data_IF_307442767507
#
_entry.id   IF_307442767507
#
_cell.length_a   1.000
_cell.length_b   1.000
_cell.length_c   1.000
_cell.angle_alpha   90.00
_cell.angle_beta   90.00
_cell.angle_gamma   90.00
#
_symmetry.space_group_name_H-M   'P 1'
#
loop_
_entity.id
_entity.type
_entity.pdbx_description
1 polymer ?
#
# COMPACT_ATOMS: atom_id res chain seq x y z
N UNK A 1 -0.73 -2.23 -14.22
CA UNK A 1 0.78 -1.34 -13.92
C UNK A 1 1.15 -1.02 -15.56
N UNK A 2 1.35 0.00 -15.37
CA UNK A 2 2.45 1.06 -16.49
C UNK A 2 3.73 1.32 -16.27
N UNK A 3 4.66 0.99 -17.11
CA UNK A 3 6.25 1.01 -16.46
C UNK A 3 6.92 1.51 -18.28
N UNK A 4 7.63 2.65 -17.78
CA UNK A 4 8.39 3.56 -18.74
C UNK A 4 10.25 3.30 -18.65
N UNK A 5 10.89 2.48 -19.38
CA UNK A 5 12.39 2.15 -19.19
C UNK A 5 13.28 3.14 -19.61
N UNK A 6 14.16 4.15 -19.23
CA UNK A 6 15.34 4.83 -19.41
C UNK A 6 14.74 5.98 -19.08
N UNK A 7 14.05 6.36 -18.08
CA UNK A 7 13.89 7.51 -17.74
C UNK A 7 14.11 8.18 -17.29
N UNK A 8 15.16 9.60 -17.64
CA UNK A 8 15.63 10.43 -16.79
C UNK A 8 14.77 11.97 -16.52
N UNK A 9 13.84 11.72 -15.82
CA UNK A 9 12.98 12.69 -15.35
C UNK A 9 13.79 13.65 -14.02
N UNK A 10 13.99 14.98 -14.51
CA UNK A 10 14.27 15.82 -13.24
C UNK A 10 12.69 16.04 -12.45
N UNK A 11 12.84 16.16 -11.04
CA UNK A 11 11.87 16.37 -9.99
C UNK A 11 10.57 16.99 -10.68
N UNK A 12 10.61 18.03 -11.02
CA UNK A 12 9.83 19.44 -11.78
C UNK A 12 9.06 18.18 -12.90
N UNK A 13 9.38 17.90 -14.05
CA UNK A 13 8.89 17.03 -14.61
C UNK A 13 8.33 15.68 -14.38
N UNK A 14 8.78 15.24 -13.45
CA UNK A 14 8.16 14.07 -12.76
C UNK A 14 7.03 14.55 -12.06
N UNK A 15 6.69 15.26 -11.33
CA UNK A 15 5.35 16.04 -10.73
C UNK A 15 4.39 16.57 -11.91
N UNK A 16 4.85 17.31 -13.12
CA UNK A 16 4.53 17.34 -14.09
C UNK A 16 3.59 16.17 -14.75
N UNK A 17 4.37 14.84 -14.74
CA UNK A 17 3.61 14.05 -15.62
C UNK A 17 2.81 13.40 -14.37
N UNK A 18 2.89 13.82 -13.29
CA UNK A 18 1.79 13.21 -12.17
C UNK A 18 0.92 14.16 -12.01
N UNK A 19 1.09 15.02 -12.52
CA UNK A 19 -0.62 16.11 -12.27
C UNK A 19 -1.27 16.01 -13.15
N UNK A 20 -1.28 15.04 -14.47
CA UNK A 20 -1.97 14.72 -15.28
C UNK A 20 -3.25 13.49 -15.05
N UNK A 21 -2.65 12.00 -13.53
CA UNK A 21 -3.34 11.52 -13.03
C UNK A 21 -4.53 12.41 -11.98
N UNK A 22 -4.50 13.63 -11.54
CA UNK A 22 -5.37 13.94 -11.08
C UNK A 22 -4.45 14.88 -9.47
N UNK A 23 -4.98 15.35 -8.83
CA UNK A 23 -4.75 16.21 -7.35
C UNK A 23 -3.77 15.17 -6.85
N UNK A 24 -2.26 15.82 -6.50
CA UNK A 24 -1.04 15.47 -5.95
C UNK A 24 -1.12 15.64 -4.24
N UNK A 25 -1.10 14.26 -3.76
CA UNK A 25 -1.34 13.92 -1.87
C UNK A 25 -0.16 13.75 -1.50
N UNK A 26 0.26 14.61 -0.07
CA UNK A 26 1.74 14.18 0.42
C UNK A 26 1.11 12.33 0.79
N UNK A 27 2.87 12.21 1.06
CA UNK A 27 2.19 10.97 1.78
C UNK A 27 2.39 11.01 3.52
N UNK A 28 1.27 10.40 3.92
CA UNK A 28 0.80 10.94 5.27
C UNK A 28 1.71 10.58 6.41
N UNK A 29 2.77 9.54 6.39
CA UNK A 29 3.68 9.25 7.20
C UNK A 29 5.27 9.35 7.68
N UNK A 30 5.62 10.32 6.23
CA UNK A 30 6.91 10.61 5.94
C UNK A 30 6.83 11.70 5.38
N UNK A 31 7.85 12.73 5.63
CA UNK A 31 8.19 13.61 4.75
C UNK A 31 8.44 13.56 3.32
N UNK A 32 8.18 14.82 3.02
CA UNK A 32 8.27 15.11 1.49
C UNK A 32 9.96 15.57 1.36
N UNK A 33 10.49 15.42 -0.01
CA UNK A 33 11.78 15.97 -0.30
C UNK A 33 12.13 16.80 -0.05
N UNK A 34 11.62 17.85 -0.02
CA UNK A 34 11.90 19.09 0.88
C UNK A 34 10.37 20.21 0.54
N UNK A 35 10.45 21.50 1.35
CA UNK A 35 9.53 22.00 0.94
C UNK A 35 8.93 22.60 0.13
N UNK A 36 9.82 22.34 -1.66
CA UNK A 36 9.14 22.93 -2.27
C UNK A 36 8.70 21.69 -3.40
N UNK A 37 8.89 20.43 -2.54
CA UNK A 37 8.09 18.88 -3.57
C UNK A 37 7.88 18.30 -2.52
N UNK A 38 6.78 18.71 -1.42
CA UNK A 38 6.34 17.86 -0.24
C UNK A 38 5.46 16.82 -0.93
N UNK A 39 5.14 16.30 -2.24
CA UNK A 39 4.44 15.19 -2.37
C UNK A 39 5.65 14.24 -3.08
N UNK A 40 6.54 14.60 -2.95
CA UNK A 40 7.74 13.17 -2.97
C UNK A 40 8.21 12.61 -1.90
N UNK A 41 7.98 11.56 -1.32
CA UNK A 41 9.11 10.85 -0.39
C UNK A 41 9.61 9.73 -1.06
N UNK A 42 11.23 10.16 -0.58
CA UNK A 42 12.15 9.74 -0.67
C UNK A 42 12.48 8.02 -0.42
N UNK A 43 12.38 6.95 -0.53
CA UNK A 43 12.76 5.76 -0.51
C UNK A 43 13.98 5.10 -0.49
N UNK A 44 14.82 5.28 0.67
CA UNK A 44 16.37 4.53 0.04
C UNK A 44 16.74 3.37 1.25
N UNK A 45 17.55 2.28 0.54
CA UNK A 45 18.42 1.10 1.31
C UNK A 45 19.84 1.69 1.06
N UNK A 46 20.10 1.70 2.04
CA UNK A 46 21.98 1.47 2.19
C UNK A 46 22.44 0.33 2.44
N UNK A 47 23.51 0.12 2.17
CA UNK A 47 24.23 -1.44 1.97
C UNK A 47 24.41 -1.29 3.60
N UNK A 48 24.21 -0.47 4.53
CA UNK A 48 24.54 -0.56 5.98
C UNK A 48 23.35 -0.94 6.63
N UNK A 49 21.84 -1.11 6.18
CA UNK A 49 20.57 -0.71 7.01
C UNK A 49 20.82 -2.28 6.89
N UNK A 50 20.10 -2.79 7.94
CA UNK A 50 19.40 -3.84 8.20
C UNK A 50 17.89 -3.69 8.90
N UNK A 51 17.80 -5.28 8.48
CA UNK A 51 16.27 -5.45 8.69
C UNK A 51 15.50 -5.07 7.95
N UNK A 52 13.96 -5.21 7.92
CA UNK A 52 13.26 -5.62 6.27
C UNK A 52 13.13 -4.39 5.14
N UNK A 53 13.20 -4.50 4.15
CA UNK A 53 12.78 -2.79 3.57
C UNK A 53 11.94 -2.56 3.25
N UNK A 54 11.57 -1.15 3.04
CA UNK A 54 10.55 -0.45 3.21
C UNK A 54 9.31 -0.83 2.08
N UNK A 55 8.16 -1.25 2.58
CA UNK A 55 7.66 -1.83 1.30
C UNK A 55 7.65 -3.50 0.84
N UNK A 56 8.58 -4.22 1.71
CA UNK A 56 8.77 -5.54 1.07
C UNK A 56 8.26 -6.49 1.02
N UNK A 57 6.34 -6.33 1.47
CA UNK A 57 5.37 -7.13 1.46
C UNK A 57 4.86 -6.33 1.24
N UNK A 58 3.86 -7.50 0.27
CA UNK A 58 2.27 -7.46 -0.77
C UNK A 58 1.34 -6.41 0.46
N UNK A 59 1.34 -5.09 -0.18
CA UNK A 59 0.71 -4.04 0.58
C UNK A 59 -0.33 -3.51 -0.62
N UNK A 60 -1.32 -2.74 -0.58
CA UNK A 60 -2.07 -1.04 -0.98
C UNK A 60 -1.37 0.31 -0.32
N UNK A 61 -0.86 1.23 -0.99
CA UNK A 61 -0.55 2.48 -0.39
C UNK A 61 -1.84 2.62 0.36
N UNK A 62 -1.39 3.43 1.57
CA UNK A 62 -2.23 4.30 2.31
C UNK A 62 -3.48 3.67 2.75
N UNK A 63 -3.45 2.73 2.73
CA UNK A 63 -5.20 2.02 3.01
C UNK A 63 -5.75 2.47 4.28
N UNK A 64 -5.12 3.03 4.98
CA UNK A 64 -5.05 3.35 6.59
C UNK A 64 -5.74 4.76 6.08
N UNK A 65 -6.06 5.54 5.33
CA UNK A 65 -6.45 6.85 4.83
C UNK A 65 -8.23 6.27 4.42
N UNK A 66 -8.67 7.95 4.98
CA UNK A 66 -10.24 8.02 4.32
C UNK A 66 -10.56 7.90 3.04
N UNK A 67 -9.58 8.57 2.24
CA UNK A 67 -9.13 8.44 0.45
C UNK A 67 -7.53 8.50 0.30
N UNK A 68 -7.56 6.81 0.24
CA UNK A 68 -6.59 6.27 -0.09
C UNK A 68 -5.80 6.84 -1.76
N UNK A 69 -4.92 6.81 -2.20
CA UNK A 69 -4.56 7.60 -3.36
C UNK A 69 -5.03 6.13 -4.71
N UNK A 70 -5.37 6.60 -5.70
CA UNK A 70 -5.90 6.01 -6.79
C UNK A 70 -4.39 5.56 -7.56
N UNK A 71 -4.02 5.76 -7.81
CA UNK A 71 -2.43 5.82 -8.57
C UNK A 71 -1.20 6.20 -7.32
N UNK A 72 -0.09 5.31 -7.75
CA UNK A 72 1.41 5.60 -7.21
C UNK A 72 1.99 5.46 -8.08
N UNK A 73 2.68 6.78 -7.92
CA UNK A 73 3.79 6.39 -9.23
C UNK A 73 5.54 6.31 -8.68
N UNK A 74 6.43 5.36 -9.31
CA UNK A 74 7.60 5.31 -8.72
C UNK A 74 8.65 5.80 -9.68
N UNK A 75 9.64 6.69 -9.10
CA UNK A 75 10.60 6.63 -10.31
C UNK A 75 12.03 6.48 -9.19
N UNK A 76 12.41 5.56 -10.26
CA UNK A 76 13.58 5.10 -9.53
C UNK A 76 14.85 5.89 -10.01
N UNK A 77 15.57 6.38 -8.83
CA UNK A 77 17.23 6.75 -9.37
C UNK A 77 18.23 5.97 -9.01
N UNK A 78 18.61 5.25 -8.56
CA UNK A 78 19.39 4.05 -7.60
C UNK A 78 19.25 2.90 -7.81
N UNK A 79 19.37 1.38 -8.29
CA UNK A 79 18.92 0.24 -8.54
C UNK A 79 19.66 -0.87 -7.76
N UNK A 80 19.83 -1.53 -7.23
CA UNK A 80 20.61 -3.10 -6.79
C UNK A 80 20.89 -3.15 -8.65
N UNK A 81 21.64 -4.55 -8.87
CA UNK A 81 22.23 -5.24 -9.46
C UNK A 81 20.85 -5.66 -10.38
N UNK A 82 20.75 -6.61 -11.46
CA UNK A 82 19.67 -6.89 -12.34
C UNK A 82 19.38 -8.24 -10.97
N UNK A 83 18.11 -8.71 -10.78
CA UNK A 83 17.66 -9.56 -10.34
C UNK A 83 17.63 -9.34 -9.13
N UNK A 84 18.05 -8.19 -8.35
CA UNK A 84 17.56 -7.63 -6.78
C UNK A 84 16.72 -7.03 -6.94
N UNK A 85 15.71 -6.69 -5.79
CA UNK A 85 14.10 -5.95 -5.35
C UNK A 85 13.98 -5.80 -6.20
N UNK A 86 13.32 -6.78 -6.88
CA UNK A 86 12.12 -6.55 -8.23
C UNK A 86 10.47 -6.19 -7.41
N UNK A 87 9.78 -5.55 -8.38
CA UNK A 87 8.50 -5.36 -7.25
C UNK A 87 7.47 -6.35 -8.00
N UNK A 88 6.91 -6.78 -7.01
CA UNK A 88 6.23 -8.40 -7.49
C UNK A 88 4.64 -7.54 -7.41
N UNK A 89 4.35 -7.90 -8.14
CA UNK A 89 2.38 -7.43 -8.44
C UNK A 89 1.55 -8.89 -8.46
N UNK A 90 0.04 -8.62 -7.17
CA UNK A 90 -0.77 -9.83 -7.42
C UNK A 90 -1.94 -9.08 -8.10
N UNK A 91 -2.84 -9.90 -8.88
CA UNK A 91 -3.70 -9.29 -9.24
C UNK A 91 -5.27 -9.67 -8.15
N UNK A 92 -5.64 -8.47 -7.40
CA UNK A 92 -6.62 -8.34 -7.09
C UNK A 92 -8.11 -8.78 -7.52
N UNK A 93 -8.44 -8.42 -9.00
CA UNK A 93 -9.45 -9.25 -9.78
C UNK A 93 -9.22 -10.84 -9.81
N UNK A 94 -8.11 -11.51 -10.39
CA UNK A 94 -8.04 -12.63 -10.03
C UNK A 94 -8.24 -13.52 -8.37
N UNK A 95 -7.49 -12.86 -8.03
CA UNK A 95 -7.82 -12.84 -6.59
C UNK A 95 -9.37 -13.18 -6.34
N UNK A 96 -10.27 -12.26 -6.15
CA UNK A 96 -11.65 -12.11 -6.00
C UNK A 96 -12.44 -13.30 -7.05
N UNK A 97 -11.90 -13.45 -8.31
CA UNK A 97 -12.61 -14.37 -9.30
C UNK A 97 -12.51 -15.99 -8.97
N UNK A 98 -10.98 -16.39 -8.30
CA UNK A 98 -10.90 -17.44 -7.71
C UNK A 98 -11.18 -17.90 -6.07
N UNK A 99 -12.26 -16.71 -5.12
CA UNK A 99 -12.71 -16.97 -4.12
C UNK A 99 -13.90 -17.86 -3.83
N UNK A 100 -14.16 -18.74 -3.10
CA UNK A 100 -15.32 -19.36 -2.72
C UNK A 100 -16.17 -18.75 -2.85
N UNK A 101 -17.31 -19.07 -3.13
CA UNK A 101 -18.64 -18.37 -3.15
C UNK A 101 -18.94 -17.95 -1.80
N UNK A 102 -18.95 -18.86 -0.85
CA UNK A 102 -19.39 -18.61 0.00
C UNK A 102 -18.50 -17.84 1.03
N UNK A 103 -17.36 -17.31 0.87
CA UNK A 103 -16.50 -16.16 1.38
C UNK A 103 -16.88 -15.06 0.41
N UNK A 104 -16.75 -15.03 -0.67
CA UNK A 104 -17.71 -13.47 -1.48
C UNK A 104 -18.56 -13.22 -1.07
N UNK A 105 -20.27 -14.24 -0.52
CA UNK A 105 -21.01 -13.66 0.54
C UNK A 105 -20.60 -13.14 2.37
N UNK A 106 -19.63 -13.88 2.31
CA UNK A 106 -19.12 -13.65 4.13
C UNK A 106 -18.54 -11.71 3.34
N UNK A 107 -17.58 -11.68 2.37
CA UNK A 107 -16.89 -10.36 2.58
C UNK A 107 -18.01 -9.18 1.59
N UNK A 108 -19.03 -9.24 1.49
CA UNK A 108 -19.62 -8.62 1.32
C UNK A 108 -20.17 -7.95 2.35
N UNK A 109 -20.55 -8.30 3.36
CA UNK A 109 -21.29 -8.07 4.45
C UNK A 109 -20.18 -7.24 5.17
N UNK A 110 -18.60 -7.08 5.28
CA UNK A 110 -18.03 -6.60 6.34
C UNK A 110 -16.92 -5.59 5.32
N UNK A 111 -16.55 -4.94 5.90
CA UNK A 111 -15.72 -3.91 6.18
C UNK A 111 -14.15 -4.53 6.46
N UNK A 112 -12.86 -3.93 5.84
CA UNK A 112 -11.38 -4.26 6.73
C UNK A 112 -11.61 -2.85 7.40
N UNK A 113 -11.12 -3.08 8.46
CA UNK A 113 -10.36 -1.97 9.17
C UNK A 113 -8.65 -1.94 9.32
N UNK A 114 -7.78 -0.86 8.97
CA UNK A 114 -6.76 -0.56 8.42
C UNK A 114 -6.03 0.48 9.55
N UNK A 115 -5.27 0.16 9.62
CA UNK A 115 -4.18 1.29 10.86
C UNK A 115 -2.77 1.46 9.88
N UNK A 116 -2.66 2.71 9.81
CA UNK A 116 -1.52 3.06 9.68
C UNK A 116 -0.26 2.37 10.35
N UNK A 117 -0.19 1.86 11.94
CA UNK A 117 0.36 1.49 12.84
C UNK A 117 -0.09 -0.26 13.27
N UNK A 118 -0.48 -0.57 11.88
CA UNK A 118 -0.40 -1.86 11.65
C UNK A 118 0.43 -3.06 11.84
N UNK A 119 0.63 -4.26 11.98
CA UNK A 119 1.30 -5.30 12.30
C UNK A 119 2.95 -5.53 11.43
N UNK A 120 2.61 -4.46 10.09
CA UNK A 120 4.04 -4.42 9.16
C UNK A 120 4.32 -2.84 9.05
N UNK A 121 3.94 -2.55 9.73
CA UNK A 121 4.12 -0.80 9.43
C UNK A 121 5.76 -0.71 10.36
N UNK A 122 6.66 -1.78 10.83
CA UNK A 122 7.35 -1.35 11.71
C UNK A 122 8.28 0.01 10.88
N UNK A 123 8.82 -0.69 9.88
CA UNK A 123 9.74 0.23 8.76
C UNK A 123 9.30 1.66 9.07
N UNK A 124 8.06 2.20 8.99
CA UNK A 124 7.59 3.56 8.84
C UNK A 124 7.84 4.11 10.16
N UNK A 125 7.37 3.56 10.72
CA UNK A 125 7.38 3.97 12.33
C UNK A 125 8.66 4.00 13.19
N UNK A 126 9.85 3.17 12.76
CA UNK A 126 11.21 3.50 13.29
C UNK A 126 11.92 4.54 12.33
N UNK A 127 11.40 4.81 11.18
CA UNK A 127 12.02 6.02 10.59
C UNK A 127 11.29 7.32 10.86
N UNK A 128 9.95 6.88 11.50
CA UNK A 128 9.41 8.37 11.85
C UNK A 128 9.50 8.81 13.47
N UNK A 129 10.39 7.41 14.25
CA UNK A 129 10.90 7.85 15.31
C UNK A 129 12.35 8.33 15.69
N UNK A 130 12.98 7.64 14.02
CA UNK A 130 14.57 8.47 14.26
C UNK A 130 14.56 10.02 14.10
N UNK A 131 13.16 10.85 14.09
CA UNK A 131 12.79 11.95 13.26
C UNK A 131 11.98 12.91 14.67
N UNK A 132 11.97 12.08 15.79
CA UNK A 132 11.36 13.10 17.43
C UNK A 132 10.26 13.36 16.87
N UNK A 133 9.41 12.96 15.90
CA UNK A 133 8.26 13.39 15.77
C UNK A 133 7.29 12.07 16.12
N UNK A 134 6.05 12.31 17.07
CA UNK A 134 4.75 11.41 18.06
C UNK A 134 3.97 12.14 15.94
N UNK A 135 3.74 10.55 15.11
CA UNK A 135 2.73 10.65 14.35
C UNK A 135 1.47 10.85 14.86
N UNK A 136 0.09 10.79 14.26
CA UNK A 136 -1.04 10.64 15.11
C UNK A 136 -1.26 9.01 14.26
N UNK A 137 -1.67 8.16 14.99
CA UNK A 137 -2.44 7.04 14.23
C UNK A 137 -3.21 7.60 13.08
N UNK A 138 -3.48 7.11 12.01
CA UNK A 138 -4.60 7.04 11.07
C UNK A 138 -5.02 5.34 10.97
N UNK A 139 -6.56 5.40 11.28
CA UNK A 139 -7.56 4.64 10.94
C UNK A 139 -8.48 4.71 10.10
N UNK A 140 -8.54 4.09 9.35
CA UNK A 140 -9.80 4.05 8.27
C UNK A 140 -10.63 2.38 8.16
N UNK A 141 -11.65 2.04 7.54
CA UNK A 141 -12.18 1.50 7.39
C UNK A 141 -12.79 1.33 6.13
N UNK A 142 -12.64 0.09 5.15
CA UNK A 142 -12.72 0.03 3.89
C UNK A 142 -14.03 -1.22 3.27
N UNK A 143 -14.63 -1.37 2.67
CA UNK A 143 -15.70 -2.17 1.79
C UNK A 143 -14.06 -3.57 1.50
N UNK A 144 -13.88 -4.64 1.74
CA UNK A 144 -13.10 -5.85 1.42
C UNK A 144 -13.40 -6.14 -0.19
N UNK A 145 -14.39 -6.07 -0.42
CA UNK A 145 -15.15 -6.18 -1.98
C UNK A 145 -15.32 -4.72 -2.36
N UNK A 146 -14.42 -4.74 -3.12
CA UNK A 146 -14.39 -3.47 -4.23
C UNK A 146 -14.41 -3.66 -5.47
N UNK A 147 -16.06 -2.86 -5.79
CA UNK A 147 -16.41 -2.61 -7.45
C UNK A 147 -15.70 -1.85 -8.28
N UNK A 148 -15.45 -2.25 -9.31
CA UNK A 148 -14.33 -1.08 -10.25
C UNK A 148 -14.85 -1.30 -11.59
N UNK A 149 -15.79 -0.22 -12.06
CA UNK A 149 -16.34 -0.53 -13.11
C UNK A 149 -17.17 -2.19 -13.39
N UNK A 150 -17.50 -2.76 -13.96
CA UNK A 150 -18.22 -4.16 -13.89
C UNK A 150 -17.60 -4.81 -13.55
N UNK A 151 -16.15 -4.96 -12.78
CA UNK A 151 -15.17 -6.39 -11.84
C UNK A 151 -15.32 -5.97 -10.47
N UNK A 152 -15.19 -6.90 -10.13
CA UNK A 152 -14.61 -7.16 -8.43
C UNK A 152 -13.15 -7.18 -8.20
N UNK A 153 -12.55 -6.65 -7.32
CA UNK A 153 -11.06 -6.65 -6.92
C UNK A 153 -11.32 -7.29 -5.21
N UNK A 154 -10.43 -7.32 -4.47
CA UNK A 154 -10.39 -7.48 -2.99
C UNK A 154 -9.43 -6.20 -2.73
N UNK A 155 -9.94 -5.60 -1.90
CA UNK A 155 -9.18 -4.99 -1.19
C UNK A 155 -9.15 -4.83 0.04
N UNK A 156 -7.96 -5.40 0.61
CA UNK A 156 -7.25 -5.61 1.40
C UNK A 156 -5.71 -5.43 1.54
N UNK A 157 -4.99 -5.07 2.83
CA UNK A 157 -3.59 -4.99 2.87
C UNK A 157 -3.30 -5.82 4.33
N UNK A 158 -2.05 -6.57 4.20
CA UNK A 158 -1.32 -7.15 5.59
C UNK A 158 -1.53 -6.81 5.93
N UNK A 159 -0.27 -5.89 5.50
CA UNK A 159 0.17 -5.09 6.60
C UNK A 159 -0.33 -4.24 7.46
N UNK A 160 -1.63 -3.92 7.16
CA UNK A 160 -2.68 -2.30 8.09
C UNK A 160 -3.84 -3.30 8.58
N UNK A 161 -3.83 -4.62 8.18
CA UNK A 161 -5.27 -4.74 8.17
C UNK A 161 -5.50 -5.34 10.13
N UNK A 162 -6.44 -4.78 10.75
CA UNK A 162 -6.57 -4.95 12.18
C UNK A 162 -7.55 -5.65 12.36
N UNK A 163 -8.38 -6.01 11.63
CA UNK A 163 -9.55 -6.86 11.73
C UNK A 163 -11.03 -6.62 10.77
N UNK A 164 -12.07 -7.35 11.15
CA UNK A 164 -13.22 -6.84 10.36
C UNK A 164 -14.33 -6.16 10.92
N UNK A 165 -14.75 -4.99 10.37
CA UNK A 165 -16.16 -4.53 11.06
C UNK A 165 -17.63 -4.85 10.24
N UNK A 166 -18.68 -5.17 11.01
CA UNK A 166 -18.57 -5.87 12.13
C UNK A 166 -17.90 -6.83 12.24
N UNK A 167 -18.00 -7.20 13.74
CA UNK A 167 -16.85 -8.46 14.26
C UNK A 167 -17.67 -9.26 13.80
N UNK A 168 -17.17 -10.57 12.84
CA UNK A 168 -17.25 -11.59 12.43
C UNK A 168 -17.00 -13.01 13.50
N UNK A 169 -17.49 -14.18 13.56
CA UNK A 169 -17.36 -15.75 13.91
C UNK A 169 -16.15 -15.82 13.43
N UNK A 170 -15.19 -16.81 13.85
CA UNK A 170 -13.91 -17.39 13.19
C UNK A 170 -13.22 -15.67 12.11
N UNK A 171 -13.34 -14.47 12.65
CA UNK A 171 -12.17 -13.89 11.85
C UNK A 171 -10.97 -13.64 12.01
N UNK A 172 -10.10 -14.63 12.47
CA UNK A 172 -8.74 -15.31 12.40
C UNK A 172 -8.61 -16.20 11.33
N UNK A 173 -9.39 -16.85 11.43
CA UNK A 173 -9.60 -17.91 10.24
C UNK A 173 -9.45 -17.58 8.75
N UNK A 174 -10.73 -16.35 8.69
CA UNK A 174 -10.82 -15.81 7.56
C UNK A 174 -9.85 -14.72 7.35
N UNK A 175 -9.56 -14.24 8.24
CA UNK A 175 -8.05 -13.57 8.16
C UNK A 175 -6.37 -14.03 7.45
N UNK A 176 -6.60 -15.12 8.04
CA UNK A 176 -5.34 -15.95 7.27
C UNK A 176 -5.69 -16.13 5.92
N UNK A 177 -6.91 -17.03 5.78
CA UNK A 177 -7.46 -17.12 4.70
C UNK A 177 -7.14 -16.27 3.68
N UNK A 178 -7.63 -15.36 3.40
CA UNK A 178 -7.82 -14.11 3.06
C UNK A 178 -6.49 -13.26 2.60
N UNK A 179 -5.84 -13.20 3.50
CA UNK A 179 -3.99 -12.77 3.38
C UNK A 179 -3.85 -13.64 2.27
N UNK A 180 -3.71 -15.26 2.78
CA UNK A 180 -2.75 -15.86 2.26
C UNK A 180 -3.39 -15.91 0.52
N UNK A 181 -4.93 -15.83 -0.11
CA UNK A 181 -5.38 -15.97 -1.13
C UNK A 181 -4.96 -14.82 -1.98
N UNK A 182 -4.57 -13.61 -1.29
CA UNK A 182 -4.51 -12.73 -2.19
C UNK A 182 -3.42 -12.74 -2.83
N UNK A 183 -2.05 -13.73 -2.92
CA UNK A 183 -1.21 -13.65 -3.41
C UNK A 183 -0.49 -14.92 -3.59
N UNK A 184 -1.51 -15.61 -4.38
CA UNK A 184 -1.47 -16.43 -5.12
C UNK A 184 -1.72 -16.97 -6.68
#
# INVERSE_FOLDING_TARGET
IIYFKKQKLTTSYYLKFAKNFGKLANYPRLKGLSKKYPQITVVQRKSSDKGPSFGEQFHTDSIYTKKPPKFTMLLSKLVPKKGSANTEFCSQYLAYRNLPTKIKKKLKLVKGVYSSEGPISITTNERVKEKGKKIKELISDHKILRKINSNYAIYCSPGHFMGFKPKIKDQLKLKKFLLRHQVK
#
